data_IF_268024272378
#
_entry.id   IF_268024272378
#
_cell.length_a   1.000
_cell.length_b   1.000
_cell.length_c   1.000
_cell.angle_alpha   90.00
_cell.angle_beta   90.00
_cell.angle_gamma   90.00
#
_symmetry.space_group_name_H-M   'P 1'
#
loop_
_entity.id
_entity.type
_entity.pdbx_description
1 polymer ?
#
# COMPACT_ATOMS: atom_id res chain seq x y z
N UNK A 1 -32.88 10.66 81.02
CA UNK A 1 -31.66 11.94 80.62
C UNK A 1 -30.52 11.05 79.90
N UNK A 2 -30.00 9.86 80.39
CA UNK A 2 -29.39 8.85 79.78
C UNK A 2 -29.62 8.19 79.16
N UNK A 3 -30.91 7.99 77.99
CA UNK A 3 -31.02 7.88 77.02
C UNK A 3 -30.83 8.48 75.78
N UNK A 4 -30.57 9.84 75.72
CA UNK A 4 -30.44 10.82 75.00
C UNK A 4 -29.33 10.76 74.50
N UNK A 5 -28.21 11.12 75.59
CA UNK A 5 -26.91 10.63 75.61
C UNK A 5 -26.07 9.43 74.67
N UNK A 6 -26.72 8.09 74.98
CA UNK A 6 -26.08 7.26 74.01
C UNK A 6 -26.65 7.23 72.38
N UNK A 7 -27.56 8.14 71.88
CA UNK A 7 -28.35 8.40 70.66
C UNK A 7 -26.73 9.29 70.19
N UNK A 8 -26.97 10.29 70.78
CA UNK A 8 -25.71 11.65 70.53
C UNK A 8 -24.60 10.99 70.32
N UNK A 9 -24.35 9.88 71.39
CA UNK A 9 -23.07 9.03 70.77
C UNK A 9 -22.67 8.65 69.89
N UNK A 10 -23.81 7.62 69.55
CA UNK A 10 -23.84 6.74 67.95
C UNK A 10 -23.97 7.32 67.04
N UNK A 11 -25.04 8.59 66.53
CA UNK A 11 -24.68 9.24 65.55
C UNK A 11 -23.38 10.40 65.57
N UNK A 12 -22.73 10.92 66.52
CA UNK A 12 -21.25 11.31 66.33
C UNK A 12 -19.94 10.43 65.53
N UNK A 13 -20.67 9.31 66.36
CA UNK A 13 -19.63 7.60 65.69
C UNK A 13 -20.00 7.49 63.85
N UNK A 14 -21.49 7.30 63.89
CA UNK A 14 -21.47 7.55 62.29
C UNK A 14 -21.16 8.49 61.46
N UNK A 15 -20.75 9.99 61.68
CA UNK A 15 -20.04 11.12 61.03
C UNK A 15 -18.68 11.00 60.93
N UNK A 16 -18.44 9.86 61.59
CA UNK A 16 -16.61 9.85 61.70
C UNK A 16 -16.04 8.65 61.37
N UNK A 17 -16.87 7.80 61.04
CA UNK A 17 -16.78 6.62 60.55
C UNK A 17 -16.61 5.72 58.83
N UNK A 18 -16.99 6.35 57.57
CA UNK A 18 -16.32 6.27 56.79
C UNK A 18 -16.30 7.01 55.70
N UNK A 19 -15.04 7.10 55.50
CA UNK A 19 -14.19 8.49 54.71
C UNK A 19 -12.90 7.77 54.87
N UNK A 20 -12.89 6.33 55.03
CA UNK A 20 -11.28 5.53 54.78
C UNK A 20 -11.33 5.53 53.11
N UNK A 21 -10.79 6.77 52.61
CA UNK A 21 -9.49 6.48 51.64
C UNK A 21 -8.28 5.74 51.47
N UNK A 22 -8.66 4.61 51.71
CA UNK A 22 -7.55 3.43 51.90
C UNK A 22 -6.73 4.31 50.19
N UNK A 23 -5.30 5.09 50.92
CA UNK A 23 -4.54 5.42 50.09
C UNK A 23 -4.01 4.42 49.44
N UNK A 24 -4.05 3.29 48.99
CA UNK A 24 -2.92 2.16 48.21
C UNK A 24 -1.76 2.93 47.42
N UNK A 25 -1.32 3.30 48.04
CA UNK A 25 0.25 3.72 47.86
C UNK A 25 0.80 2.80 46.60
N UNK A 26 1.28 2.79 45.52
CA UNK A 26 1.91 2.12 44.52
C UNK A 26 3.19 1.33 45.37
N UNK A 27 3.21 0.01 45.19
CA UNK A 27 4.43 -0.36 45.83
C UNK A 27 5.37 -0.82 45.00
N UNK A 28 7.04 -1.08 45.41
CA UNK A 28 7.71 -0.79 44.39
C UNK A 28 7.90 -2.42 43.61
N UNK A 29 7.05 -2.86 43.93
CA UNK A 29 6.93 -4.34 43.14
C UNK A 29 6.07 -4.19 41.61
N UNK A 30 4.70 -3.03 41.86
CA UNK A 30 4.11 -2.94 41.37
C UNK A 30 4.79 -1.80 40.45
N UNK A 31 5.63 -1.03 40.13
CA UNK A 31 6.53 0.08 39.47
C UNK A 31 7.52 -0.80 38.94
N UNK A 32 8.35 -1.87 39.66
CA UNK A 32 9.43 -2.87 38.91
C UNK A 32 8.60 -3.79 37.69
N UNK A 33 7.41 -4.41 37.83
CA UNK A 33 6.74 -4.82 37.06
C UNK A 33 6.01 -4.13 35.86
N UNK A 34 5.68 -2.77 36.28
CA UNK A 34 5.40 -2.05 35.32
C UNK A 34 6.82 -1.28 34.84
N UNK A 35 7.94 -1.55 34.91
CA UNK A 35 9.07 -0.85 34.00
C UNK A 35 9.11 -1.94 33.27
N UNK A 36 9.16 -3.13 34.09
CA UNK A 36 9.52 -4.56 32.86
C UNK A 36 8.75 -4.42 31.77
N UNK A 37 7.13 -4.42 32.31
CA UNK A 37 6.33 -4.54 30.82
C UNK A 37 6.64 -3.17 29.91
N UNK A 38 7.07 -1.90 30.48
CA UNK A 38 7.05 -1.07 29.70
C UNK A 38 8.47 -1.25 28.45
N UNK A 39 9.56 -1.47 28.84
CA UNK A 39 10.92 -2.50 28.35
C UNK A 39 10.46 -3.01 27.43
N UNK A 40 9.65 -4.65 27.58
CA UNK A 40 9.36 -5.09 26.99
C UNK A 40 8.31 -4.78 25.95
N UNK A 41 7.49 -3.71 25.77
CA UNK A 41 6.57 -3.17 25.09
C UNK A 41 7.25 -2.35 23.87
N UNK A 42 8.35 -1.77 24.72
CA UNK A 42 9.06 -0.81 23.66
C UNK A 42 9.85 -1.41 22.79
N UNK A 43 10.50 -2.22 23.26
CA UNK A 43 11.01 -3.20 22.62
C UNK A 43 10.49 -3.87 20.93
N UNK A 44 9.20 -4.50 21.57
CA UNK A 44 8.17 -5.15 20.79
C UNK A 44 8.00 -4.21 19.46
N UNK A 45 7.84 -2.73 19.69
CA UNK A 45 7.60 -1.26 19.05
C UNK A 45 8.89 -1.57 18.10
N UNK A 46 9.92 -1.12 18.50
CA UNK A 46 11.03 -0.83 18.00
C UNK A 46 11.15 -2.27 16.99
N UNK A 47 11.00 -3.66 17.16
CA UNK A 47 10.91 -4.86 16.47
C UNK A 47 9.97 -4.15 15.11
N UNK A 48 9.31 -3.59 15.16
CA UNK A 48 7.90 -3.59 13.91
C UNK A 48 8.89 -2.86 12.76
N UNK A 49 9.83 -1.66 13.28
CA UNK A 49 10.12 -0.64 12.43
C UNK A 49 10.87 -1.05 10.48
N UNK A 50 11.78 -2.25 10.82
CA UNK A 50 12.45 -2.54 9.83
C UNK A 50 11.31 -2.98 8.79
N UNK A 51 10.72 -3.97 9.10
CA UNK A 51 9.62 -4.40 8.19
C UNK A 51 8.53 -3.54 7.76
N UNK A 52 7.95 -2.05 8.98
CA UNK A 52 7.07 -1.08 8.15
C UNK A 52 8.03 -0.56 6.86
N UNK A 53 9.41 -0.41 7.02
CA UNK A 53 10.21 0.64 5.84
C UNK A 53 10.34 -0.79 4.54
N UNK A 54 9.99 -2.27 4.26
CA UNK A 54 10.28 -2.69 3.76
C UNK A 54 9.01 -2.90 3.10
N UNK A 55 7.78 -2.96 3.81
CA UNK A 55 6.89 -3.02 2.99
C UNK A 55 6.27 -1.71 2.33
N UNK A 56 6.83 -0.36 3.27
CA UNK A 56 6.76 0.83 2.29
C UNK A 56 7.11 1.06 1.09
N UNK A 57 8.82 0.52 0.76
CA UNK A 57 9.36 0.90 -0.24
C UNK A 57 8.73 -0.51 -1.63
N UNK A 58 8.40 -1.47 -0.63
CA UNK A 58 7.62 -2.45 -2.12
C UNK A 58 6.31 -1.57 -2.67
N UNK A 59 5.40 -0.88 -1.56
CA UNK A 59 4.48 -0.48 -2.01
C UNK A 59 4.49 0.71 -3.27
N UNK A 60 5.41 1.57 -2.39
CA UNK A 60 6.16 2.77 -3.43
C UNK A 60 6.04 1.95 -4.98
N UNK A 61 7.19 1.01 -4.81
CA UNK A 61 7.56 0.34 -6.79
C UNK A 61 6.35 -0.07 -7.07
N UNK A 62 5.50 -0.80 -6.28
CA UNK A 62 3.90 -1.38 -7.21
C UNK A 62 3.37 -0.52 -7.43
N UNK A 63 2.86 0.46 -6.53
CA UNK A 63 1.74 1.92 -6.94
C UNK A 63 3.00 2.57 -8.00
N UNK A 64 3.79 2.90 -8.19
CA UNK A 64 4.81 3.72 -9.16
C UNK A 64 4.40 2.67 -10.88
N UNK A 65 4.63 1.46 -10.55
CA UNK A 65 4.89 0.15 -11.32
C UNK A 65 2.89 0.44 -11.99
N UNK A 66 2.00 0.35 -10.80
CA UNK A 66 0.33 0.09 -11.46
C UNK A 66 0.36 1.23 -12.52
N UNK A 67 0.82 2.19 -11.65
CA UNK A 67 0.23 3.51 -12.54
C UNK A 67 0.93 3.60 -13.91
N UNK A 68 2.10 3.01 -13.99
CA UNK A 68 2.82 2.93 -15.30
C UNK A 68 2.05 2.23 -16.30
N UNK A 69 1.98 0.87 -15.85
CA UNK A 69 0.90 0.07 -16.80
C UNK A 69 -0.26 0.15 -17.26
N UNK A 70 -0.76 1.30 -16.55
CA UNK A 70 -2.31 1.34 -16.58
C UNK A 70 -2.21 2.69 -17.45
N UNK A 71 -1.32 3.46 -17.52
CA UNK A 71 -1.11 4.62 -18.39
C UNK A 71 -0.74 4.16 -19.70
N UNK A 72 0.42 3.11 -20.07
CA UNK A 72 0.71 2.34 -20.84
C UNK A 72 -0.18 1.26 -21.84
N UNK A 73 -1.50 0.71 -20.98
CA UNK A 73 -2.77 0.33 -21.47
C UNK A 73 -3.84 1.20 -22.14
N UNK A 74 -3.99 2.26 -21.73
CA UNK A 74 -4.97 3.32 -21.57
C UNK A 74 -4.54 4.18 -22.83
N UNK A 75 -2.96 4.40 -23.25
CA UNK A 75 -2.84 5.03 -24.72
C UNK A 75 -2.54 4.07 -25.45
N UNK A 76 -2.02 2.90 -25.41
CA UNK A 76 -2.14 1.91 -26.58
C UNK A 76 -3.75 1.26 -26.66
N UNK A 77 -4.68 1.47 -26.06
CA UNK A 77 -5.96 0.96 -26.21
C UNK A 77 -6.53 1.78 -26.83
N UNK A 78 -6.71 3.54 -26.92
CA UNK A 78 -6.56 4.44 -26.75
C UNK A 78 -5.93 4.67 -28.85
N UNK A 79 -5.17 4.21 -28.98
CA UNK A 79 -4.05 4.13 -30.70
C UNK A 79 -5.18 2.97 -30.94
N UNK A 80 -5.27 1.59 -30.46
CA UNK A 80 -5.68 0.66 -31.34
C UNK A 80 -7.50 1.03 -31.57
N UNK A 81 -8.22 1.49 -30.54
CA UNK A 81 -9.43 1.90 -30.94
C UNK A 81 -9.46 2.60 -32.37
N UNK A 82 -8.68 4.00 -32.27
CA UNK A 82 -8.49 4.95 -33.65
C UNK A 82 -8.22 4.19 -34.90
N UNK A 83 -9.16 3.84 -35.63
CA UNK A 83 -8.90 2.92 -37.19
C UNK A 83 -7.91 3.99 -38.23
N UNK A 84 -8.16 5.09 -38.00
CA UNK A 84 -7.04 5.79 -38.91
C UNK A 84 -5.68 5.69 -38.18
N UNK A 85 -5.08 4.94 -37.38
CA UNK A 85 -3.95 4.87 -36.54
C UNK A 85 -3.48 3.39 -37.03
N UNK A 86 -2.37 3.26 -38.09
CA UNK A 86 -2.12 2.33 -38.72
C UNK A 86 -0.79 1.20 -37.18
N UNK A 87 -1.31 -0.24 -36.96
CA UNK A 87 -1.04 -0.76 -36.09
C UNK A 87 0.19 -2.01 -36.83
N UNK A 88 1.53 -1.57 -36.87
CA UNK A 88 2.04 -2.53 -37.62
C UNK A 88 2.20 -3.33 -37.08
N UNK A 89 1.88 -4.76 -37.11
CA UNK A 89 2.27 -5.94 -36.18
C UNK A 89 3.08 -6.92 -37.26
N UNK A 90 3.87 -7.17 -37.00
CA UNK A 90 5.21 -8.75 -37.66
C UNK A 90 4.12 -9.43 -38.53
N UNK A 91 3.89 -9.92 -39.76
CA UNK A 91 3.16 -10.38 -40.82
C UNK A 91 3.01 -11.71 -40.39
N UNK A 92 4.24 -12.73 -39.44
CA UNK A 92 4.30 -13.84 -39.34
C UNK A 92 3.73 -14.31 -37.76
N UNK A 93 3.68 -13.70 -36.95
CA UNK A 93 3.50 -13.92 -35.59
C UNK A 93 2.66 -12.70 -34.99
N UNK A 94 2.08 -11.96 -36.03
CA UNK A 94 0.94 -11.27 -35.40
C UNK A 94 1.19 -10.34 -34.58
N UNK A 95 2.52 -10.02 -34.20
CA UNK A 95 2.72 -9.40 -33.12
C UNK A 95 3.87 -8.11 -32.96
N UNK A 96 3.72 -6.96 -31.86
CA UNK A 96 4.28 -6.09 -32.17
C UNK A 96 4.69 -5.91 -30.70
N UNK A 97 5.63 -5.94 -30.61
CA UNK A 97 6.35 -5.77 -28.77
C UNK A 97 7.40 -4.51 -28.74
N UNK A 98 7.14 -3.72 -27.42
CA UNK A 98 8.01 -2.61 -27.20
C UNK A 98 8.53 -2.45 -25.84
N UNK A 99 9.73 -2.95 -25.49
CA UNK A 99 10.35 -2.60 -24.45
C UNK A 99 11.22 -1.32 -24.00
N UNK A 100 11.11 -0.69 -22.81
CA UNK A 100 11.87 0.49 -22.42
C UNK A 100 12.09 0.73 -20.90
N UNK A 101 12.64 1.46 -20.83
CA UNK A 101 13.31 1.78 -19.16
C UNK A 101 12.50 3.20 -19.11
N UNK A 102 12.15 3.20 -17.70
CA UNK A 102 11.81 4.72 -17.15
C UNK A 102 12.41 4.32 -15.94
N UNK A 103 12.67 5.76 -15.52
CA UNK A 103 13.56 6.14 -14.25
C UNK A 103 12.05 6.91 -13.27
N UNK A 104 12.57 6.54 -12.37
CA UNK A 104 11.28 7.24 -11.25
C UNK A 104 11.69 8.73 -11.23
N UNK A 105 13.06 9.19 -11.41
CA UNK A 105 13.39 10.88 -11.85
C UNK A 105 12.38 11.48 -12.77
N UNK A 106 12.90 10.20 -14.03
CA UNK A 106 12.10 11.13 -15.11
C UNK A 106 13.07 11.65 -16.01
N UNK A 107 14.23 10.97 -16.34
CA UNK A 107 15.83 11.71 -16.26
C UNK A 107 15.91 9.96 -17.60
N UNK A 108 16.89 10.52 -18.19
CA UNK A 108 17.26 9.55 -19.49
C UNK A 108 18.62 8.98 -18.63
N UNK A 109 19.00 9.05 -17.91
CA UNK A 109 20.28 8.49 -17.18
C UNK A 109 19.67 8.36 -15.76
N UNK A 110 19.95 7.15 -15.40
CA UNK A 110 19.80 6.58 -14.02
C UNK A 110 20.42 7.25 -13.04
N UNK A 111 20.01 7.78 -11.95
CA UNK A 111 20.86 8.16 -10.57
C UNK A 111 20.90 7.35 -10.13
N UNK A 112 21.69 7.56 -8.96
CA UNK A 112 22.42 6.80 -7.93
C UNK A 112 21.33 6.77 -6.68
N UNK A 113 20.73 5.57 -6.70
CA UNK A 113 19.12 5.69 -5.98
C UNK A 113 17.89 5.33 -6.38
N UNK A 114 18.26 5.92 -7.87
CA UNK A 114 16.79 5.55 -8.54
C UNK A 114 15.58 4.50 -9.31
N UNK A 115 14.71 4.28 -9.39
CA UNK A 115 14.15 3.46 -9.03
C UNK A 115 13.69 3.34 -10.96
N UNK A 116 14.59 1.91 -11.23
CA UNK A 116 14.27 1.65 -13.04
C UNK A 116 13.28 0.80 -12.89
N UNK A 117 11.99 0.73 -13.89
CA UNK A 117 10.98 0.19 -14.50
C UNK A 117 11.24 -0.33 -15.67
N UNK A 118 10.83 -1.76 -16.33
CA UNK A 118 10.90 -2.35 -17.68
C UNK A 118 9.66 -2.66 -17.86
N UNK A 119 9.67 -1.15 -19.22
CA UNK A 119 7.85 -1.42 -19.56
C UNK A 119 8.03 -2.40 -20.49
N UNK A 120 7.28 -3.43 -20.49
CA UNK A 120 6.72 -4.26 -22.06
C UNK A 120 5.32 -4.19 -22.35
N UNK A 121 5.36 -3.88 -23.52
CA UNK A 121 3.81 -3.96 -24.03
C UNK A 121 4.25 -4.80 -25.34
N UNK A 122 3.36 -5.50 -25.25
CA UNK A 122 2.99 -6.38 -26.49
C UNK A 122 1.49 -6.88 -27.25
N UNK A 123 1.06 -6.36 -28.69
CA UNK A 123 -0.15 -5.74 -29.15
C UNK A 123 -0.12 -7.18 -29.93
N UNK A 124 -0.97 -8.24 -29.90
CA UNK A 124 -1.28 -8.91 -30.90
C UNK A 124 -2.49 -9.35 -31.81
N UNK A 125 -2.47 -8.96 -32.96
CA UNK A 125 -3.72 -9.10 -33.78
C UNK A 125 -4.39 -10.17 -34.32
N UNK A 126 -5.91 -10.20 -33.69
CA UNK A 126 -6.27 -11.30 -33.45
C UNK A 126 -7.39 -11.57 -34.40
N UNK A 127 -7.73 -10.55 -35.23
CA UNK A 127 -8.78 -10.21 -35.85
C UNK A 127 -8.63 -9.56 -37.70
N UNK A 128 -6.97 -9.97 -38.01
CA UNK A 128 -6.96 -9.46 -39.37
C UNK A 128 -7.39 -7.49 -39.18
N UNK A 129 -6.85 -7.09 -38.01
CA UNK A 129 -6.87 -5.25 -37.60
C UNK A 129 -7.74 -5.00 -37.00
N UNK A 130 -8.88 -5.89 -36.80
CA UNK A 130 -10.27 -5.58 -36.01
C UNK A 130 -10.30 -5.60 -34.58
N UNK A 131 -9.71 -6.31 -34.10
CA UNK A 131 -9.30 -6.99 -32.58
C UNK A 131 -7.99 -6.89 -32.94
N UNK A 132 -7.32 -6.69 -31.28
CA UNK A 132 -6.15 -6.69 -31.05
C UNK A 132 -6.28 -7.36 -29.50
N UNK A 133 -5.16 -8.02 -28.58
CA UNK A 133 -4.84 -8.24 -28.05
C UNK A 133 -3.83 -7.24 -27.20
N UNK A 134 -3.82 -6.71 -26.01
CA UNK A 134 -3.07 -5.98 -25.66
C UNK A 134 -2.60 -6.12 -24.44
N UNK A 135 -1.75 -6.61 -24.16
CA UNK A 135 -0.81 -6.88 -22.46
C UNK A 135 0.13 -6.21 -22.78
N UNK A 136 0.41 -5.05 -21.14
CA UNK A 136 1.69 -5.02 -21.01
C UNK A 136 2.08 -5.21 -19.28
N UNK A 137 2.94 -5.20 -19.18
CA UNK A 137 3.90 -5.68 -18.03
C UNK A 137 4.89 -4.52 -17.15
N UNK A 138 5.31 -4.46 -16.04
CA UNK A 138 5.74 -3.34 -15.58
C UNK A 138 6.95 -4.28 -14.49
N UNK A 139 7.78 -4.43 -14.99
CA UNK A 139 9.19 -4.91 -13.53
C UNK A 139 10.20 -3.79 -13.13
N UNK A 140 10.83 -4.23 -11.82
CA UNK A 140 12.10 -3.76 -11.50
C UNK A 140 12.52 -4.56 -10.90
N UNK A 141 14.53 -3.94 -10.41
CA UNK A 141 14.90 -4.90 -10.37
C UNK A 141 15.15 -6.02 -9.07
N UNK A 142 14.08 -5.32 -8.40
CA UNK A 142 13.89 -6.70 -6.64
C UNK A 142 12.35 -7.11 -7.17
N UNK A 143 11.62 -7.24 -7.89
CA UNK A 143 10.72 -7.99 -9.13
C UNK A 143 10.73 -8.16 -10.42
N UNK A 144 11.57 -9.21 -11.09
CA UNK A 144 11.73 -9.07 -12.45
C UNK A 144 10.57 -9.88 -12.81
N UNK A 145 9.93 -10.53 -12.35
CA UNK A 145 8.25 -10.95 -12.79
C UNK A 145 7.55 -9.88 -12.93
N UNK A 146 7.40 -8.92 -12.01
CA UNK A 146 6.61 -7.62 -12.21
C UNK A 146 4.76 -8.00 -12.10
N UNK A 147 4.70 -6.96 -12.70
CA UNK A 147 2.97 -6.92 -12.71
C UNK A 147 2.70 -6.77 -14.13
N UNK A 148 1.58 -7.83 -14.61
CA UNK A 148 1.00 -7.59 -16.06
C UNK A 148 -0.19 -7.61 -16.09
N UNK A 149 -0.87 -7.20 -17.17
CA UNK A 149 -2.12 -6.85 -17.29
C UNK A 149 -2.62 -7.01 -18.55
N UNK A 150 -3.51 -7.91 -19.39
CA UNK A 150 -4.03 -7.79 -20.52
C UNK A 150 -5.46 -7.76 -20.33
N UNK A 151 -5.80 -6.72 -21.99
CA UNK A 151 -7.24 -6.51 -22.13
C UNK A 151 -7.37 -6.63 -24.08
N UNK A 152 -8.68 -6.81 -24.24
CA UNK A 152 -8.98 -7.25 -25.57
C UNK A 152 -9.68 -5.38 -25.89
N UNK A 153 -9.06 -5.26 -26.96
CA UNK A 153 -9.43 -3.86 -27.72
C UNK A 153 -9.97 -4.62 -28.92
N UNK A 154 -11.02 -3.79 -29.28
CA UNK A 154 -11.87 -3.95 -30.88
C UNK A 154 -12.08 -2.56 -31.50
N UNK A 155 -11.51 -2.05 -32.66
CA UNK A 155 -11.39 -0.82 -33.57
C UNK A 155 -13.25 -0.71 -33.48
N UNK A 156 -13.32 0.17 -33.69
CA UNK A 156 -14.88 0.94 -33.81
C UNK A 156 -15.00 2.15 -34.65
N UNK A 157 -15.64 2.21 -35.48
CA UNK A 157 -16.30 3.27 -36.15
C UNK A 157 -15.98 4.86 -36.02
N UNK A 158 -17.06 4.60 -34.68
CA UNK A 158 -17.15 6.17 -34.38
C UNK A 158 -16.06 6.73 -33.47
N UNK A 159 -14.77 6.37 -33.69
CA UNK A 159 -13.37 6.99 -33.52
C UNK A 159 -12.86 7.31 -34.30
N UNK A 160 -13.30 7.29 -35.91
CA UNK A 160 -12.88 7.71 -37.42
C UNK A 160 -12.37 9.01 -37.25
N UNK A 161 -11.85 9.79 -36.95
CA UNK A 161 -12.22 11.23 -36.95
C UNK A 161 -11.10 11.99 -37.99
#
# INVERSE_FOLDING_TARGET
MRALNSRMKKEMQRHMGDGSSKEKGITLIEVLVSLFLLIVGVLGLISMQPAAWRLSGTADYLGRAAHTLQRELQFYEARIMNPNVAISVDPNTKTWSSTYSITASGQDTEKTGDAVFNVQTTITDLDGGRSYRLAGRVSWPANPVGISESLLVTRTESYRQ
#
